data_IF_482540154773
#
_entry.id   IF_482540154773
#
_cell.length_a   1.000
_cell.length_b   1.000
_cell.length_c   1.000
_cell.angle_alpha   90.00
_cell.angle_beta   90.00
_cell.angle_gamma   90.00
#
_symmetry.space_group_name_H-M   'P 1'
#
loop_
_entity.id
_entity.type
_entity.pdbx_description
1 polymer ?
#
# COMPACT_ATOMS: atom_id res chain seq x y z
N UNK A 1 -1.43 -25.46 -3.50
CA UNK A 1 -1.48 -24.42 -2.65
C UNK A 1 -2.01 -23.67 -2.03
N UNK A 2 -2.96 -23.96 -0.61
CA UNK A 2 -3.96 -23.22 -0.64
C UNK A 2 -4.52 -22.35 -0.16
N UNK A 3 -5.48 -21.55 -0.83
CA UNK A 3 -6.01 -20.49 -0.74
C UNK A 3 -6.80 -19.93 0.38
N UNK A 4 -6.41 -20.31 1.17
CA UNK A 4 -7.55 -19.56 2.33
C UNK A 4 -6.49 -20.74 3.70
N UNK A 5 -6.40 -19.90 4.90
CA UNK A 5 -5.58 -20.35 6.18
C UNK A 5 -6.51 -20.89 6.91
N UNK A 6 -7.42 -20.47 7.41
CA UNK A 6 -9.20 -20.42 7.94
C UNK A 6 -9.92 -19.19 7.37
N UNK A 7 -11.31 -19.56 8.10
CA UNK A 7 -12.24 -19.10 7.92
C UNK A 7 -12.55 -18.56 8.95
N UNK A 8 -13.58 -17.19 9.18
CA UNK A 8 -13.24 -16.45 10.89
C UNK A 8 -14.80 -16.28 10.40
N UNK A 9 -16.07 -17.14 11.06
CA UNK A 9 -17.17 -17.77 10.45
C UNK A 9 -17.21 -17.02 9.14
N UNK A 10 -18.12 -16.55 8.28
CA UNK A 10 -18.17 -15.88 7.07
C UNK A 10 -17.05 -15.14 6.14
N UNK A 11 -16.25 -14.74 6.91
CA UNK A 11 -14.68 -14.24 6.43
C UNK A 11 -13.47 -14.93 6.25
N UNK A 12 -13.31 -15.39 5.06
CA UNK A 12 -12.06 -16.38 4.46
C UNK A 12 -11.24 -15.59 4.95
N UNK A 13 -9.75 -16.36 5.92
CA UNK A 13 -8.58 -15.04 5.45
C UNK A 13 -7.48 -16.21 4.32
N UNK A 14 -7.64 -14.89 3.29
CA UNK A 14 -6.79 -15.42 2.14
C UNK A 14 -5.21 -15.58 2.27
N UNK A 15 -4.78 -16.82 1.68
CA UNK A 15 -3.29 -16.57 2.11
C UNK A 15 -2.73 -16.20 1.20
N UNK A 16 -2.81 -15.13 0.12
CA UNK A 16 -2.26 -14.08 -0.51
C UNK A 16 -2.49 -13.00 0.72
N UNK A 17 -3.42 -12.47 1.19
CA UNK A 17 -3.58 -11.37 1.84
C UNK A 17 -1.91 -11.47 3.44
N UNK A 18 -2.23 -12.66 3.85
CA UNK A 18 -1.16 -12.66 4.67
C UNK A 18 0.45 -12.48 4.54
N UNK A 19 0.47 -12.67 3.09
CA UNK A 19 1.71 -12.82 1.91
C UNK A 19 1.98 -11.03 1.84
N UNK A 20 1.05 -10.44 1.38
CA UNK A 20 0.97 -9.04 1.50
C UNK A 20 1.24 -8.42 2.62
N UNK A 21 0.55 -8.42 3.71
CA UNK A 21 1.10 -7.99 4.79
C UNK A 21 2.11 -8.01 5.28
N UNK A 22 2.53 -9.89 5.16
CA UNK A 22 4.33 -10.09 5.65
C UNK A 22 5.29 -9.35 4.93
N UNK A 23 4.99 -9.02 3.19
CA UNK A 23 5.61 -8.39 2.55
C UNK A 23 6.19 -6.95 3.18
N UNK A 24 4.85 -6.46 3.00
CA UNK A 24 4.83 -4.88 3.44
C UNK A 24 5.58 -4.80 4.81
N UNK A 25 5.48 -5.48 5.85
CA UNK A 25 6.43 -5.22 7.34
C UNK A 25 7.42 -5.47 7.17
N UNK A 26 7.93 -6.76 6.20
CA UNK A 26 9.65 -7.06 5.43
C UNK A 26 10.34 -6.12 5.09
N UNK A 27 9.79 -5.07 4.22
CA UNK A 27 9.76 -4.14 3.37
C UNK A 27 9.90 -2.73 4.41
N UNK A 28 9.40 -3.02 5.25
CA UNK A 28 9.59 -1.67 6.17
C UNK A 28 10.53 -2.01 7.34
N UNK A 29 11.12 -3.16 7.45
CA UNK A 29 11.49 -3.11 8.39
C UNK A 29 13.36 -3.63 7.59
N UNK A 30 13.27 -3.54 6.40
CA UNK A 30 14.43 -3.78 5.75
C UNK A 30 14.78 -2.17 5.98
N UNK A 31 13.90 -1.39 5.12
CA UNK A 31 13.51 0.26 5.35
C UNK A 31 14.74 0.17 6.75
N UNK A 32 14.00 0.26 7.89
CA UNK A 32 14.32 0.55 8.99
C UNK A 32 15.95 0.26 9.50
N UNK A 33 16.43 -1.19 9.05
CA UNK A 33 17.17 -1.52 9.42
C UNK A 33 18.71 -0.83 8.47
N UNK A 34 18.59 -0.66 7.33
CA UNK A 34 19.22 0.33 6.46
C UNK A 34 19.37 1.83 6.98
N UNK A 35 18.29 2.51 7.61
CA UNK A 35 18.53 3.74 8.06
C UNK A 35 19.65 3.90 9.55
N UNK A 36 19.30 2.30 10.04
CA UNK A 36 20.10 2.24 11.11
C UNK A 36 21.79 2.16 10.84
N UNK A 37 22.01 1.14 9.81
CA UNK A 37 22.99 0.58 9.63
C UNK A 37 24.00 2.20 8.74
N UNK A 38 23.22 2.87 7.92
CA UNK A 38 23.38 4.14 7.39
C UNK A 38 23.57 5.41 8.37
N UNK A 39 23.40 5.57 9.74
CA UNK A 39 23.21 6.59 10.67
C UNK A 39 22.08 7.25 10.08
N UNK A 40 20.84 7.47 9.55
CA UNK A 40 20.11 7.60 9.13
C UNK A 40 18.60 7.97 10.03
N UNK A 41 18.91 7.52 11.44
CA UNK A 41 17.77 7.30 11.96
C UNK A 41 16.68 8.32 12.03
N UNK A 42 17.22 9.77 11.74
CA UNK A 42 16.10 11.25 11.29
C UNK A 42 14.93 10.93 10.78
N UNK A 43 14.94 10.04 9.84
CA UNK A 43 14.25 9.30 8.84
C UNK A 43 12.96 8.05 9.14
N UNK A 44 13.59 7.79 10.44
CA UNK A 44 12.45 6.49 10.77
C UNK A 44 11.09 6.90 10.86
N UNK A 45 10.76 7.75 11.27
CA UNK A 45 9.38 8.25 11.75
C UNK A 45 8.74 8.59 10.59
N UNK A 46 9.56 9.94 9.66
CA UNK A 46 8.68 9.74 8.48
C UNK A 46 8.60 8.33 7.66
N UNK A 47 9.43 7.54 7.91
CA UNK A 47 9.10 5.90 7.05
C UNK A 47 8.25 5.12 7.70
N UNK A 48 7.80 5.47 8.68
CA UNK A 48 6.57 4.64 9.25
C UNK A 48 5.45 5.60 9.34
N UNK A 49 5.10 6.56 9.13
CA UNK A 49 4.17 7.34 9.13
C UNK A 49 3.85 7.43 7.13
N UNK A 50 5.05 7.72 6.54
CA UNK A 50 4.88 7.65 4.66
C UNK A 50 4.55 5.92 4.43
N UNK A 51 4.77 5.16 5.33
CA UNK A 51 4.37 4.04 5.19
C UNK A 51 2.84 3.61 5.24
N UNK A 52 2.16 4.29 6.04
CA UNK A 52 1.01 3.89 6.12
C UNK A 52 0.05 5.35 5.58
N UNK A 53 0.54 6.70 5.15
CA UNK A 53 -0.30 7.26 4.02
C UNK A 53 -0.30 6.23 2.72
N UNK A 54 1.04 5.49 2.16
CA UNK A 54 1.15 5.06 0.80
C UNK A 54 0.24 3.93 1.18
N UNK A 55 -0.35 3.03 1.84
CA UNK A 55 -0.87 1.97 2.38
C UNK A 55 -2.28 2.46 2.11
N UNK A 56 -3.00 3.33 2.75
CA UNK A 56 -4.28 3.86 2.72
C UNK A 56 -4.14 3.98 1.15
N UNK A 57 -3.61 5.41 0.95
CA UNK A 57 -3.53 5.68 -1.17
C UNK A 57 -3.47 5.05 -1.85
N UNK A 58 -2.51 3.49 -1.54
CA UNK A 58 -2.66 2.31 -1.79
C UNK A 58 -3.73 2.17 -2.19
N UNK A 59 -4.56 1.49 -1.32
CA UNK A 59 -6.47 0.96 -0.89
C UNK A 59 -7.19 1.50 -2.06
N UNK A 60 -7.44 3.11 -1.45
CA UNK A 60 -8.12 4.19 -1.99
C UNK A 60 -7.79 4.14 -3.72
N UNK A 61 -6.40 4.44 -3.72
CA UNK A 61 -6.54 4.41 -5.73
C UNK A 61 -6.91 3.18 -6.35
N UNK A 62 -6.80 1.76 -5.69
CA UNK A 62 -6.44 0.45 -5.99
C UNK A 62 -8.07 0.42 -6.23
N UNK A 63 -9.05 0.69 -5.46
CA UNK A 63 -10.55 1.02 -5.66
C UNK A 63 -10.98 2.38 -6.44
N UNK A 64 -10.23 3.21 -6.00
CA UNK A 64 -11.00 4.22 -7.16
C UNK A 64 -10.77 3.77 -8.95
N UNK A 65 -9.31 3.61 -9.06
CA UNK A 65 -8.98 2.50 -10.39
C UNK A 65 -10.01 1.67 -10.94
N UNK A 66 -10.17 0.80 -10.02
CA UNK A 66 -11.17 -0.14 -10.82
C UNK A 66 -12.69 0.19 -10.91
N UNK A 67 -12.66 1.31 -9.91
CA UNK A 67 -14.36 1.48 -10.01
C UNK A 67 -14.34 2.93 -11.29
N UNK A 68 -13.32 3.59 -12.09
CA UNK A 68 -14.05 4.29 -12.58
C UNK A 68 -13.09 4.28 -14.32
N UNK A 69 -11.94 3.18 -14.28
CA UNK A 69 -11.74 3.06 -15.28
C UNK A 69 -11.68 1.25 -15.73
N UNK A 70 -12.71 0.76 -14.97
CA UNK A 70 -12.76 -0.66 -15.12
C UNK A 70 -13.78 -0.94 -15.46
N UNK A 71 -14.87 -0.60 -14.20
CA UNK A 71 -16.00 -1.36 -14.17
C UNK A 71 -17.21 0.12 -13.94
N UNK A 72 -17.25 1.22 -14.30
CA UNK A 72 -18.13 2.22 -13.74
C UNK A 72 -19.64 1.66 -14.49
N UNK A 73 -19.93 1.12 -15.31
CA UNK A 73 -21.53 0.54 -15.92
C UNK A 73 -21.75 -0.08 -14.54
N UNK A 74 -20.78 -1.17 -13.62
CA UNK A 74 -21.34 -1.90 -12.55
C UNK A 74 -21.26 -0.47 -11.70
N UNK A 75 -20.80 -0.28 -10.74
CA UNK A 75 -20.77 0.48 -10.01
C UNK A 75 -21.80 1.62 -10.21
N UNK A 76 -21.56 2.95 -11.37
CA UNK A 76 -22.87 3.49 -11.12
C UNK A 76 -24.20 2.62 -10.86
N UNK A 77 -24.33 1.47 -11.29
CA UNK A 77 -25.52 1.03 -11.01
C UNK A 77 -25.71 0.41 -9.34
N UNK A 78 -24.71 0.33 -8.69
CA UNK A 78 -24.46 -0.04 -7.47
C UNK A 78 -23.52 0.69 -6.77
N UNK A 79 -23.77 2.06 -5.99
CA UNK A 79 -22.79 3.17 -5.79
C UNK A 79 -22.62 2.64 -4.39
N UNK A 80 -23.45 2.04 -3.35
CA UNK A 80 -22.86 1.42 -2.28
C UNK A 80 -21.48 0.35 -2.34
N UNK A 81 -21.38 0.15 -3.32
CA UNK A 81 -20.28 -1.12 -3.98
C UNK A 81 -19.35 -0.52 -3.70
N UNK A 82 -19.33 0.75 -4.37
CA UNK A 82 -17.96 1.69 -4.55
C UNK A 82 -16.93 1.58 -3.41
N UNK A 83 -17.64 1.63 -1.89
CA UNK A 83 -16.66 1.69 -0.81
C UNK A 83 -16.49 0.04 -0.20
N UNK A 84 -16.99 -1.14 -0.59
CA UNK A 84 -16.80 -2.28 -0.02
C UNK A 84 -15.87 -3.17 -0.60
N UNK A 85 -14.58 -2.43 -0.21
CA UNK A 85 -13.20 -3.15 -0.62
C UNK A 85 -13.22 -4.93 -0.28
N UNK A 86 -13.80 -5.17 0.88
CA UNK A 86 -14.31 -6.62 1.06
C UNK A 86 -14.44 -7.40 0.11
N UNK A 87 -15.30 -6.84 -1.13
CA UNK A 87 -15.47 -7.84 -1.91
C UNK A 87 -14.83 -7.84 -2.98
N UNK A 88 -13.65 -7.36 -2.82
CA UNK A 88 -12.40 -7.83 -3.88
C UNK A 88 -12.87 -6.08 -4.59
N UNK A 89 -12.19 -6.67 -6.30
CA UNK A 89 -12.32 -5.18 -6.94
C UNK A 89 -11.37 -4.10 -7.00
N UNK A 90 -9.94 -4.43 -6.59
CA UNK A 90 -8.57 -3.77 -6.35
C UNK A 90 -7.73 -3.63 -7.22
N UNK A 91 -7.66 -2.37 -8.08
CA UNK A 91 -6.65 -2.76 -9.08
C UNK A 91 -4.87 -2.37 -8.97
N UNK A 92 -3.92 -3.00 -8.92
CA UNK A 92 -2.78 -2.85 -9.13
C UNK A 92 -1.80 -1.48 -9.57
N UNK A 93 -2.80 -1.29 -10.82
CA UNK A 93 -2.38 0.33 -11.19
C UNK A 93 -2.85 1.33 -10.61
N UNK A 94 -3.90 1.63 -10.40
CA UNK A 94 -4.64 2.54 -9.63
C UNK A 94 -3.75 2.14 -7.97
N UNK A 95 -3.48 1.08 -7.11
CA UNK A 95 -2.80 0.95 -6.02
C UNK A 95 -1.18 1.77 -6.39
N UNK A 96 -0.71 1.57 -7.34
CA UNK A 96 1.08 2.19 -7.28
C UNK A 96 0.39 3.43 -7.67
N UNK A 97 -0.32 3.77 -8.06
CA UNK A 97 -0.48 5.31 -8.38
C UNK A 97 -1.33 6.20 -7.47
N UNK A 98 -2.06 5.94 -6.83
CA UNK A 98 -2.37 6.10 -5.15
C UNK A 98 -1.46 6.42 -4.08
N UNK A 99 -0.45 5.25 -3.91
CA UNK A 99 0.73 4.80 -3.39
C UNK A 99 1.45 6.31 -3.70
N UNK A 100 2.27 6.56 -4.93
CA UNK A 100 3.27 7.30 -5.64
C UNK A 100 2.75 8.91 -5.39
N UNK A 101 1.53 9.12 -5.62
CA UNK A 101 0.43 10.24 -5.43
C UNK A 101 0.69 10.69 -4.12
N UNK A 102 0.67 9.82 -2.96
CA UNK A 102 0.75 9.86 -1.25
C UNK A 102 2.22 10.37 -1.27
N UNK A 103 2.88 9.55 -1.54
CA UNK A 103 4.26 9.70 -0.96
C UNK A 103 4.80 11.41 -1.80
N UNK A 104 4.51 11.27 -2.36
CA UNK A 104 5.51 12.45 -3.64
C UNK A 104 4.97 14.13 -2.74
N UNK A 105 3.50 13.48 -1.97
CA UNK A 105 2.38 14.93 -1.52
C UNK A 105 3.35 15.10 -0.43
N UNK A 106 3.75 13.90 0.55
CA UNK A 106 4.19 13.47 1.78
C UNK A 106 5.60 14.47 1.59
N UNK A 107 6.23 13.83 0.89
CA UNK A 107 7.80 14.74 0.63
C UNK A 107 7.81 15.83 0.48
N UNK A 108 6.90 16.49 -0.68
CA UNK A 108 6.75 17.69 -0.61
C UNK A 108 6.35 18.26 0.74
N UNK A 109 5.45 17.99 1.30
CA UNK A 109 4.75 18.28 2.95
C UNK A 109 5.93 18.91 3.73
N UNK A 110 6.77 17.77 3.92
CA UNK A 110 7.88 17.64 4.75
C UNK A 110 9.16 18.13 4.50
N UNK A 111 9.58 18.29 3.29
CA UNK A 111 10.57 19.30 2.21
C UNK A 111 11.51 17.79 2.44
N UNK A 112 11.84 17.07 2.29
CA UNK A 112 12.25 15.72 2.24
C UNK A 112 13.39 15.57 1.00
N UNK A 113 14.39 15.06 0.70
CA UNK A 113 15.28 15.06 -0.15
C UNK A 113 14.52 13.76 -0.49
N UNK A 114 13.83 13.81 -1.70
CA UNK A 114 13.22 12.41 -3.00
C UNK A 114 13.67 11.58 -2.87
N UNK A 115 15.23 11.70 -3.41
CA UNK A 115 15.97 10.94 -4.15
C UNK A 115 16.99 10.06 -2.79
N UNK A 116 17.31 10.87 -1.90
CA UNK A 116 17.67 9.87 -0.80
C UNK A 116 16.49 8.95 -0.15
N UNK A 117 15.21 9.56 -0.06
CA UNK A 117 14.48 8.35 0.50
C UNK A 117 14.33 7.73 -0.51
N UNK A 118 14.39 7.84 -1.84
CA UNK A 118 13.74 6.47 -3.04
C UNK A 118 14.74 5.31 -3.03
N UNK A 119 15.86 5.91 -2.81
CA UNK A 119 17.02 4.50 -2.57
C UNK A 119 16.82 4.19 -1.67
N UNK A 120 17.06 5.02 -0.52
CA UNK A 120 16.67 4.17 0.95
C UNK A 120 15.11 3.12 0.92
N UNK A 121 14.22 3.19 0.37
CA UNK A 121 13.15 2.51 -0.03
C UNK A 121 12.99 1.70 -1.06
N UNK A 122 13.66 1.34 -1.80
CA UNK A 122 14.01 0.73 -3.01
C UNK A 122 14.47 -0.91 -2.47
N UNK A 123 14.74 -1.48 -2.15
CA UNK A 123 15.13 -2.38 -1.13
C UNK A 123 14.19 -2.82 -0.73
N UNK A 124 13.43 -2.04 0.24
CA UNK A 124 12.21 -2.48 1.19
C UNK A 124 11.03 -2.74 -0.04
N UNK A 125 10.73 -2.12 -1.33
CA UNK A 125 9.84 -1.68 -2.38
C UNK A 125 9.89 -2.96 -3.35
N UNK A 126 10.85 -3.93 -3.67
CA UNK A 126 10.75 -4.87 -3.90
C UNK A 126 10.21 -6.36 -3.60
N UNK A 127 10.00 -6.61 -1.91
CA UNK A 127 9.29 -7.18 -1.32
C UNK A 127 8.10 -6.98 -1.30
#
# INVERSE_FOLDING_TARGET
>A
MHQYWLHIGSFPLRAYGTVFILAFLAGLAVVLYLLKAEHREQYADHFLSLSLWVLVAGIVGARFWQVFFFDWSFYAAHPGDIAAIWHGGLSIQGGVVGALVAAVIYIRKYRLPFWDLADLAAPGLIL
#
